data_IF_569907294468
#
_entry.id   IF_569907294468
#
_cell.length_a   1.000
_cell.length_b   1.000
_cell.length_c   1.000
_cell.angle_alpha   90.00
_cell.angle_beta   90.00
_cell.angle_gamma   90.00
#
_symmetry.space_group_name_H-M   'P 1'
#
loop_
_entity.id
_entity.type
_entity.pdbx_description
1 polymer ?
#
# COMPACT_ATOMS: atom_id res chain seq x y z
N UNK A 1 -8.48 -20.33 -53.71
CA UNK A 1 -7.30 -19.79 -52.99
C UNK A 1 -7.00 -20.43 -51.85
N UNK A 2 -5.56 -20.34 -52.21
CA UNK A 2 -4.39 -21.58 -51.32
C UNK A 2 -4.81 -22.37 -49.88
N UNK A 3 -4.63 -23.28 -50.27
CA UNK A 3 -4.66 -24.26 -49.14
C UNK A 3 -3.21 -24.85 -48.22
N UNK A 4 -1.85 -23.86 -48.16
CA UNK A 4 -1.00 -23.80 -47.86
C UNK A 4 -0.79 -22.99 -46.16
N UNK A 5 -1.66 -22.36 -45.84
CA UNK A 5 -1.71 -21.49 -44.44
C UNK A 5 -1.65 -22.66 -43.46
N UNK A 6 -2.12 -24.19 -43.62
CA UNK A 6 -2.74 -25.01 -41.96
C UNK A 6 -1.68 -25.92 -41.40
N UNK A 7 -0.54 -26.10 -42.67
CA UNK A 7 0.41 -26.92 -42.17
C UNK A 7 1.27 -26.59 -41.58
N UNK A 8 1.78 -25.27 -41.58
CA UNK A 8 3.04 -23.89 -41.22
C UNK A 8 2.76 -23.64 -39.44
N UNK A 9 1.35 -23.71 -39.34
CA UNK A 9 0.82 -23.50 -37.52
C UNK A 9 1.03 -24.78 -36.66
N UNK A 10 1.78 -25.50 -37.14
CA UNK A 10 2.12 -27.36 -36.46
C UNK A 10 3.01 -27.13 -36.07
N UNK A 11 4.49 -26.66 -36.20
CA UNK A 11 5.28 -26.93 -35.64
C UNK A 11 5.33 -26.43 -33.84
N UNK A 12 4.87 -27.96 -33.18
CA UNK A 12 5.40 -27.69 -31.90
C UNK A 12 6.98 -28.01 -32.09
N UNK A 13 7.44 -27.27 -31.00
CA UNK A 13 8.42 -27.88 -30.89
C UNK A 13 8.40 -28.42 -28.81
N UNK A 14 8.98 -29.36 -28.76
CA UNK A 14 8.71 -29.75 -27.08
C UNK A 14 10.28 -29.47 -26.80
N UNK A 15 9.82 -29.46 -24.93
CA UNK A 15 10.55 -29.30 -24.04
C UNK A 15 12.17 -28.62 -24.05
N UNK A 16 11.65 -27.22 -23.16
CA UNK A 16 12.85 -27.56 -21.90
C UNK A 16 11.66 -27.14 -21.02
N UNK A 17 11.55 -28.14 -19.66
CA UNK A 17 10.63 -27.72 -18.28
C UNK A 17 11.43 -26.73 -17.57
N UNK A 18 10.90 -25.44 -17.35
CA UNK A 18 11.07 -24.67 -16.22
C UNK A 18 9.88 -24.32 -15.72
N UNK A 19 8.98 -25.34 -15.24
CA UNK A 19 8.46 -25.22 -14.17
C UNK A 19 8.27 -24.24 -12.88
N UNK A 20 8.23 -23.19 -13.11
CA UNK A 20 7.71 -22.05 -12.18
C UNK A 20 6.82 -21.12 -12.17
N UNK A 21 5.62 -21.42 -12.47
CA UNK A 21 4.58 -20.79 -12.09
C UNK A 21 4.38 -19.41 -12.34
N UNK A 22 3.44 -19.44 -13.60
CA UNK A 22 3.36 -18.15 -13.83
C UNK A 22 1.81 -17.28 -13.75
N UNK A 23 2.33 -16.84 -12.12
CA UNK A 23 1.60 -16.36 -11.33
C UNK A 23 1.71 -14.90 -11.84
N UNK A 24 0.52 -14.39 -12.65
CA UNK A 24 0.43 -12.96 -12.85
C UNK A 24 1.17 -11.89 -12.45
N UNK A 25 2.46 -11.61 -12.48
CA UNK A 25 2.93 -10.71 -11.53
C UNK A 25 2.84 -9.27 -12.27
N UNK A 26 2.60 -7.91 -11.66
CA UNK A 26 2.73 -6.47 -11.87
C UNK A 26 3.78 -6.34 -11.64
N UNK A 27 4.69 -6.00 -12.58
CA UNK A 27 6.10 -5.30 -12.17
C UNK A 27 5.80 -3.90 -12.28
N UNK A 28 6.36 -3.12 -11.65
CA UNK A 28 5.78 -1.70 -11.17
C UNK A 28 7.66 -1.29 -11.41
N UNK A 29 7.93 -0.30 -12.08
CA UNK A 29 9.50 -0.02 -12.86
C UNK A 29 9.18 1.65 -12.19
N UNK A 30 10.24 1.76 -11.02
CA UNK A 30 10.51 2.79 -10.39
C UNK A 30 11.79 3.02 -10.76
N UNK A 31 12.50 3.50 -12.04
CA UNK A 31 14.18 3.86 -12.27
C UNK A 31 14.33 2.52 -12.74
N UNK A 32 15.48 2.11 -12.36
CA UNK A 32 15.84 0.90 -12.30
C UNK A 32 15.23 -0.33 -11.13
N UNK A 33 14.35 -0.04 -10.27
CA UNK A 33 14.28 -0.91 -9.27
C UNK A 33 12.49 -1.20 -9.92
N UNK A 34 12.45 -2.89 -10.22
CA UNK A 34 11.58 -3.47 -10.84
C UNK A 34 11.05 -4.39 -9.18
N UNK A 35 9.74 -3.75 -8.83
CA UNK A 35 8.88 -3.95 -7.75
C UNK A 35 7.71 -5.26 -8.77
N UNK A 36 7.95 -6.29 -8.16
CA UNK A 36 6.85 -7.51 -8.22
C UNK A 36 5.99 -7.53 -7.31
N UNK A 37 5.00 -7.06 -7.66
CA UNK A 37 3.50 -7.10 -6.95
C UNK A 37 2.15 -8.27 -7.60
N UNK A 38 2.64 -9.52 -6.60
CA UNK A 38 1.58 -10.64 -6.81
C UNK A 38 0.46 -9.54 -5.56
N UNK A 39 -0.67 -11.05 -6.02
CA UNK A 39 -2.74 -10.14 -5.01
C UNK A 39 -1.32 -10.72 -3.91
N UNK A 40 -0.95 -11.64 -3.65
CA UNK A 40 -0.66 -11.99 -1.78
C UNK A 40 0.28 -10.55 -1.42
N UNK A 41 1.47 -10.31 -2.25
CA UNK A 41 2.15 -9.21 -1.61
C UNK A 41 0.89 -7.90 -1.53
N UNK A 42 0.02 -7.28 -2.50
CA UNK A 42 -0.72 -6.69 -2.17
C UNK A 42 -1.65 -6.56 -1.44
N UNK A 43 -2.27 -7.63 -0.75
CA UNK A 43 -2.98 -8.28 0.63
C UNK A 43 -2.23 -7.83 1.84
N UNK A 44 -1.17 -8.65 1.72
CA UNK A 44 -0.23 -8.26 3.20
C UNK A 44 0.40 -7.04 2.76
N UNK A 45 0.38 -6.15 2.11
CA UNK A 45 0.38 -4.62 2.66
C UNK A 45 -0.59 -3.63 2.31
N UNK A 46 -1.56 -4.34 2.75
CA UNK A 46 -2.85 -3.60 2.50
C UNK A 46 -3.47 -3.86 4.31
N UNK A 47 -3.35 -5.18 4.41
CA UNK A 47 -3.14 -5.62 5.95
C UNK A 47 -2.23 -4.66 6.91
N UNK A 48 -0.79 -4.58 6.31
CA UNK A 48 -0.07 -3.50 7.15
C UNK A 48 -0.38 -2.33 7.33
N UNK A 49 -0.95 -1.51 6.22
CA UNK A 49 -1.72 -0.15 5.91
C UNK A 49 -3.13 -0.14 6.90
N UNK A 50 -3.84 -1.32 7.19
CA UNK A 50 -4.64 -1.45 7.94
C UNK A 50 -4.56 -1.30 9.83
N UNK A 51 -3.52 -2.14 9.87
CA UNK A 51 -2.81 -1.68 10.85
C UNK A 51 -2.24 -0.06 11.25
N UNK A 52 -0.79 -0.23 10.84
CA UNK A 52 -0.59 1.50 10.65
C UNK A 52 -1.67 2.90 10.72
N UNK A 53 -2.87 2.48 10.06
CA UNK A 53 -3.85 3.04 10.25
C UNK A 53 -4.56 3.54 11.50
N UNK A 54 -5.11 2.34 11.78
CA UNK A 54 -5.43 2.18 13.11
C UNK A 54 -4.41 2.61 14.25
N UNK A 55 -3.36 2.08 14.50
CA UNK A 55 -2.35 2.93 15.46
C UNK A 55 -2.04 4.69 15.42
N UNK A 56 -2.23 5.05 13.89
CA UNK A 56 -2.37 6.07 14.24
C UNK A 56 -3.39 7.06 13.79
N UNK A 57 -4.42 6.37 13.96
CA UNK A 57 -5.67 7.03 14.41
C UNK A 57 -5.89 6.88 16.34
N UNK A 58 -5.76 5.82 16.89
CA UNK A 58 -5.48 6.17 18.59
C UNK A 58 -4.83 7.07 18.49
N UNK A 59 -3.08 6.83 18.10
CA UNK A 59 -2.02 7.83 18.99
C UNK A 59 -2.76 9.30 18.31
N UNK A 60 -3.48 9.97 17.29
CA UNK A 60 -4.24 11.09 17.31
C UNK A 60 -5.32 11.36 18.07
N UNK A 61 -6.46 10.32 18.90
CA UNK A 61 -6.86 10.40 19.65
C UNK A 61 -6.49 10.44 21.55
N UNK A 62 -5.32 10.03 21.03
CA UNK A 62 -4.69 10.21 22.72
C UNK A 62 -4.27 11.41 22.38
N UNK A 63 -3.70 11.80 21.82
CA UNK A 63 -3.30 13.76 21.87
C UNK A 63 -4.14 14.42 21.73
N UNK A 64 -5.35 14.16 21.53
CA UNK A 64 -6.47 15.10 21.22
C UNK A 64 -7.04 14.79 22.72
N UNK A 65 -6.60 13.60 23.61
CA UNK A 65 -7.61 13.65 24.94
C UNK A 65 -6.83 14.51 25.89
N UNK A 66 -5.53 15.19 25.67
CA UNK A 66 -4.81 16.01 26.80
C UNK A 66 -5.14 17.19 26.74
N UNK A 67 -5.49 17.49 27.83
CA UNK A 67 -6.33 19.08 27.82
C UNK A 67 -5.53 20.11 27.59
N UNK A 68 -5.29 21.50 26.88
CA UNK A 68 -4.23 22.61 26.74
C UNK A 68 -3.90 22.84 27.86
N UNK A 69 -4.83 23.13 28.86
CA UNK A 69 -4.52 23.70 30.37
C UNK A 69 -3.48 22.31 31.23
N UNK A 70 -3.29 21.46 30.71
CA UNK A 70 -1.99 20.72 31.34
C UNK A 70 -0.91 21.06 30.85
N UNK A 71 -0.49 21.76 29.59
CA UNK A 71 0.59 22.45 29.07
C UNK A 71 1.17 23.79 29.38
N UNK A 72 -0.05 24.26 30.35
CA UNK A 72 0.21 25.40 31.13
C UNK A 72 1.30 25.32 32.27
N UNK A 73 2.14 24.40 32.58
CA UNK A 73 3.65 24.30 32.96
C UNK A 73 4.91 25.39 32.73
N UNK A 74 4.48 26.43 33.11
CA UNK A 74 5.55 27.33 33.77
C UNK A 74 6.35 28.97 32.96
N UNK A 75 5.61 28.39 31.90
CA UNK A 75 6.41 30.04 30.57
C UNK A 75 5.30 29.59 29.07
N UNK A 76 4.96 31.10 29.28
CA UNK A 76 4.15 31.48 27.90
C UNK A 76 4.60 30.76 26.59
N UNK A 77 6.05 31.23 26.46
CA UNK A 77 7.21 30.69 25.32
C UNK A 77 6.86 28.98 25.12
N UNK A 78 6.87 28.39 26.29
CA UNK A 78 7.38 26.84 26.48
C UNK A 78 5.21 26.19 25.88
N UNK A 79 4.65 27.33 26.41
CA UNK A 79 3.24 27.52 26.36
C UNK A 79 2.34 26.95 24.71
N UNK A 80 3.35 27.98 24.05
CA UNK A 80 2.62 28.16 22.58
C UNK A 80 3.53 27.12 21.77
N UNK A 81 4.63 26.78 22.31
CA UNK A 81 5.49 25.37 21.50
C UNK A 81 5.10 24.06 21.76
N UNK A 82 4.52 24.17 23.07
CA UNK A 82 3.47 22.93 23.03
C UNK A 82 2.10 22.29 22.62
N UNK A 83 1.62 24.09 22.21
CA UNK A 83 0.99 23.65 21.51
C UNK A 83 0.40 23.91 20.24
N UNK A 84 1.44 24.60 19.69
CA UNK A 84 1.82 24.10 17.99
C UNK A 84 2.82 23.02 17.84
N UNK A 85 2.91 21.86 18.99
CA UNK A 85 4.30 20.28 18.61
C UNK A 85 2.64 19.78 18.46
N UNK A 86 1.62 20.18 19.57
CA UNK A 86 0.02 18.91 19.81
C UNK A 86 -0.77 19.00 18.63
N UNK A 87 -0.46 20.71 17.87
CA UNK A 87 -1.55 20.41 16.71
C UNK A 87 -0.84 19.86 15.10
N UNK A 88 0.71 19.89 15.16
CA UNK A 88 1.55 19.03 14.34
C UNK A 88 1.60 17.83 14.52
N UNK A 89 1.53 17.11 15.90
CA UNK A 89 1.71 15.84 15.92
C UNK A 89 0.21 15.23 15.63
N UNK A 90 -1.30 16.27 15.45
CA UNK A 90 -2.48 15.53 15.75
C UNK A 90 -2.50 15.50 13.59
N UNK A 91 -2.26 17.03 12.58
CA UNK A 91 -2.38 16.90 11.63
C UNK A 91 -1.20 15.64 11.41
N UNK A 92 -0.08 15.37 11.46
CA UNK A 92 0.79 14.08 11.08
C UNK A 92 0.12 12.94 11.37
N UNK A 93 -0.60 12.76 12.55
CA UNK A 93 -1.08 11.50 12.72
C UNK A 93 -2.54 11.54 12.00
N UNK A 94 -3.34 12.13 11.93
CA UNK A 94 -4.18 12.35 11.31
C UNK A 94 -4.38 12.30 9.79
N UNK A 95 -3.51 12.69 9.65
CA UNK A 95 -2.93 12.76 8.00
C UNK A 95 -2.33 11.39 7.49
N UNK A 96 -1.26 10.39 8.37
CA UNK A 96 -1.04 9.52 8.42
C UNK A 96 -2.09 8.37 8.06
N UNK A 97 -3.00 8.21 9.08
CA UNK A 97 -4.54 7.33 9.21
C UNK A 97 -5.10 7.73 7.74
N UNK A 98 -4.99 8.57 7.00
CA UNK A 98 -6.19 9.07 6.03
C UNK A 98 -5.29 8.43 4.90
N UNK A 99 -4.08 8.56 4.84
CA UNK A 99 -3.16 7.91 3.54
C UNK A 99 -3.12 6.61 3.94
N UNK A 100 -3.06 6.10 4.72
CA UNK A 100 -3.05 4.50 5.11
C UNK A 100 -4.24 3.79 4.57
N UNK A 101 -5.29 4.31 5.33
CA UNK A 101 -6.69 4.03 4.50
C UNK A 101 -6.65 3.74 3.25
N UNK A 102 -6.44 4.98 2.34
CA UNK A 102 -6.36 5.08 0.89
C UNK A 102 -5.22 4.08 -0.01
N UNK A 103 -4.24 4.22 0.96
CA UNK A 103 -3.51 2.88 0.87
C UNK A 103 -3.56 1.44 0.86
N UNK A 104 -4.36 0.77 1.84
CA UNK A 104 -4.90 -0.36 1.78
C UNK A 104 -6.49 -0.66 1.14
N UNK A 105 -7.10 0.25 0.54
CA UNK A 105 -8.15 0.53 -0.27
C UNK A 105 -7.58 0.03 -1.38
N UNK A 106 -6.47 1.00 -1.61
CA UNK A 106 -6.12 0.86 -3.36
C UNK A 106 -5.19 -0.74 -3.16
N UNK A 107 -4.07 -0.90 -2.51
CA UNK A 107 -3.52 -2.38 -2.67
C UNK A 107 -4.37 -3.55 -2.52
N UNK A 108 -5.76 -3.30 -1.95
CA UNK A 108 -6.50 -4.52 -1.85
C UNK A 108 -7.77 -4.31 -3.58
N UNK A 109 -7.80 -3.26 -3.61
CA UNK A 109 -8.17 -3.51 -5.06
C UNK A 109 -7.44 -3.72 -5.91
N UNK A 110 -6.09 -3.19 -6.33
CA UNK A 110 -4.80 -3.96 -6.56
C UNK A 110 -5.02 -5.27 -6.55
N UNK A 111 -5.15 -5.99 -5.38
CA UNK A 111 -4.95 -7.60 -5.59
C UNK A 111 -6.03 -8.10 -5.91
N UNK A 112 -7.43 -7.63 -6.01
CA UNK A 112 -8.54 -8.10 -6.27
C UNK A 112 -8.54 -8.27 -7.96
N UNK A 113 -7.80 -7.38 -8.53
CA UNK A 113 -7.47 -6.75 -9.94
C UNK A 113 -6.52 -7.69 -10.57
N UNK A 114 -5.41 -8.26 -9.69
CA UNK A 114 -4.33 -8.79 -10.25
C UNK A 114 -5.23 -10.63 -9.68
N UNK A 115 -5.78 -11.08 -9.12
CA UNK A 115 -6.29 -12.10 -8.97
C UNK A 115 -6.92 -12.54 -10.48
N UNK A 116 -8.19 -11.37 -10.59
CA UNK A 116 -9.34 -11.55 -11.57
C UNK A 116 -8.37 -11.78 -13.48
N UNK A 117 -7.49 -11.74 -13.44
CA UNK A 117 -6.70 -11.51 -14.08
C UNK A 117 -5.97 -13.04 -14.91
N UNK A 118 -5.84 -14.16 -13.88
CA UNK A 118 -5.48 -15.14 -13.10
C UNK A 118 -6.30 -16.13 -14.34
N UNK A 119 -7.93 -16.13 -13.67
CA UNK A 119 -8.91 -16.70 -14.17
C UNK A 119 -9.41 -16.06 -15.71
#
# INVERSE_FOLDING_TARGET
>A
MITTGKLLSASSMPMEADEELKEETRVFKFGELQVEITPQKANIGAVIGLVFGILSWELAQGIQSIPESSLEYANDNALLLAKSLRAALLAVCFSSAFLSACTTVALFLLARQLKSKED
#
